data_IF_738944732622
#
_entry.id   IF_738944732622
#
_cell.length_a   1.000
_cell.length_b   1.000
_cell.length_c   1.000
_cell.angle_alpha   90.00
_cell.angle_beta   90.00
_cell.angle_gamma   90.00
#
_symmetry.space_group_name_H-M   'P 1'
#
loop_
_entity.id
_entity.type
_entity.pdbx_description
1 polymer ?
#
# COMPACT_ATOMS: atom_id res chain seq x y z
N UNK A 1 4.11 6.15 17.55
CA UNK A 1 2.77 5.58 17.26
C UNK A 1 2.91 4.08 16.56
N UNK A 2 1.72 3.08 17.07
CA UNK A 2 1.83 1.79 16.12
C UNK A 2 1.45 1.71 15.19
N UNK A 3 2.27 1.19 14.15
CA UNK A 3 1.82 1.19 12.89
C UNK A 3 1.05 0.32 12.53
N UNK A 4 1.05 -0.90 13.03
CA UNK A 4 -0.22 -1.82 13.37
C UNK A 4 -1.69 -1.27 13.40
N UNK A 5 -1.94 -0.47 14.70
CA UNK A 5 -3.04 0.69 14.93
C UNK A 5 -3.83 1.61 14.16
N UNK A 6 -2.10 1.87 13.30
CA UNK A 6 -3.00 2.95 12.17
C UNK A 6 -2.94 2.09 11.21
N UNK A 7 -2.56 1.23 10.98
CA UNK A 7 -3.17 0.29 9.49
C UNK A 7 -4.88 -0.31 10.22
N UNK A 8 -4.75 -0.58 10.96
CA UNK A 8 -6.53 -0.93 11.15
C UNK A 8 -7.37 -0.01 11.65
N UNK A 9 -7.01 1.56 11.69
CA UNK A 9 -7.84 2.68 11.72
C UNK A 9 -8.12 3.40 10.02
N UNK A 10 -6.81 2.95 9.59
CA UNK A 10 -6.87 3.83 7.92
C UNK A 10 -6.75 2.74 7.07
N UNK A 11 -6.43 1.65 7.05
CA UNK A 11 -6.24 1.07 5.41
C UNK A 11 -6.85 -0.07 5.83
N UNK A 12 -7.36 -0.91 7.23
CA UNK A 12 -7.77 -2.23 6.99
C UNK A 12 -9.37 -2.36 6.30
N UNK A 13 -10.04 -1.35 6.24
CA UNK A 13 -11.55 -1.33 5.74
C UNK A 13 -11.01 -1.21 4.00
N UNK A 14 -10.50 -1.46 3.49
CA UNK A 14 -10.14 -1.80 1.83
C UNK A 14 -9.12 -3.19 2.12
N UNK A 15 -7.94 -3.27 2.54
CA UNK A 15 -6.92 -3.78 2.57
C UNK A 15 -7.20 -4.95 3.39
N UNK A 16 -8.25 -5.32 3.89
CA UNK A 16 -8.53 -6.59 5.09
C UNK A 16 -7.60 -6.16 6.61
N UNK A 17 -8.38 -6.29 7.44
CA UNK A 17 -7.84 -6.57 8.71
C UNK A 17 -6.36 -7.41 8.95
N UNK A 18 -6.39 -8.92 7.94
CA UNK A 18 -5.25 -9.37 7.81
C UNK A 18 -4.23 -9.13 6.41
N UNK A 19 -4.44 -8.00 5.80
CA UNK A 19 -3.45 -7.60 4.73
C UNK A 19 -4.33 -8.24 3.78
N UNK A 20 -5.39 -8.69 3.43
CA UNK A 20 -5.61 -10.08 2.35
C UNK A 20 -6.27 -9.10 1.20
N UNK A 21 -6.52 -8.23 1.60
CA UNK A 21 -6.75 -7.29 0.31
C UNK A 21 -8.67 -7.95 -0.01
N UNK A 22 -9.07 -7.25 -1.01
CA UNK A 22 -10.48 -7.37 -1.89
C UNK A 22 -10.23 -8.31 -2.84
N UNK A 23 -11.29 -9.82 -2.56
CA UNK A 23 -11.74 -10.67 -3.66
C UNK A 23 -11.01 -9.81 -4.92
N UNK A 24 -10.56 -10.77 -5.93
CA UNK A 24 -10.51 -10.73 -7.25
C UNK A 24 -9.82 -9.12 -7.75
N UNK A 25 -8.85 -8.58 -6.59
CA UNK A 25 -8.08 -7.24 -6.94
C UNK A 25 -7.45 -7.11 -8.01
N UNK A 26 -6.98 -7.97 -9.04
CA UNK A 26 -6.74 -8.14 -10.38
C UNK A 26 -7.25 -7.64 -11.49
N UNK A 27 -8.56 -8.05 -11.39
CA UNK A 27 -9.37 -7.81 -12.19
C UNK A 27 -10.65 -6.45 -11.89
N UNK A 28 -10.87 -5.83 -13.05
CA UNK A 28 -11.19 -4.10 -13.13
C UNK A 28 -13.12 -4.36 -12.64
N UNK A 29 -13.36 -3.57 -11.59
CA UNK A 29 -14.81 -3.77 -11.07
C UNK A 29 -15.53 -3.41 -12.28
N UNK A 30 -16.64 -2.83 -11.72
CA UNK A 30 -18.04 -2.55 -12.68
C UNK A 30 -17.74 -1.07 -13.03
N UNK A 31 -17.35 -0.42 -12.22
CA UNK A 31 -16.59 1.35 -12.43
C UNK A 31 -15.21 1.35 -12.97
N UNK A 32 -14.72 0.12 -13.55
CA UNK A 32 -13.59 0.27 -14.52
C UNK A 32 -12.15 0.49 -13.14
N UNK A 33 -12.28 -0.03 -12.17
CA UNK A 33 -11.17 0.46 -11.32
C UNK A 33 -11.01 -0.66 -10.52
N UNK A 34 -8.99 -0.82 -10.22
CA UNK A 34 -8.92 -1.92 -9.21
C UNK A 34 -9.40 -2.07 -8.65
N UNK A 35 -9.98 -3.01 -7.54
CA UNK A 35 -10.00 -3.40 -5.69
C UNK A 35 -8.87 -3.55 -5.07
N UNK A 36 -9.02 -2.96 -3.95
CA UNK A 36 -7.76 -3.09 -2.98
C UNK A 36 -6.79 -3.70 -2.64
N UNK A 37 -5.76 -4.08 -3.33
CA UNK A 37 -4.80 -5.03 -3.41
C UNK A 37 -4.12 -5.62 -1.57
N UNK A 38 -4.16 -7.45 -2.07
CA UNK A 38 -3.42 -7.34 -0.95
C UNK A 38 -2.00 -6.85 -0.18
N UNK A 39 -1.92 -6.44 0.87
CA UNK A 39 -0.56 -6.07 1.53
C UNK A 39 0.35 -7.48 1.96
N UNK A 40 -0.17 -8.63 2.23
CA UNK A 40 0.78 -9.78 2.42
C UNK A 40 1.54 -10.47 1.56
N UNK A 41 1.88 -11.47 1.32
CA UNK A 41 2.80 -12.19 0.04
C UNK A 41 2.00 -12.36 -1.04
N UNK A 42 1.01 -12.72 -0.80
CA UNK A 42 0.02 -12.69 -1.88
C UNK A 42 -0.32 -11.31 -3.10
N UNK A 43 0.07 -10.45 -2.38
CA UNK A 43 0.15 -9.00 -3.49
C UNK A 43 0.93 -8.80 -4.35
N UNK A 44 1.16 -7.58 -4.12
CA UNK A 44 2.50 -7.54 -5.12
C UNK A 44 2.85 -5.80 -4.68
N UNK A 45 2.92 -5.45 -3.26
CA UNK A 45 3.46 -4.06 -2.57
C UNK A 45 5.03 -4.30 -2.00
N UNK A 46 5.33 -5.68 -2.00
CA UNK A 46 6.93 -5.43 -2.14
C UNK A 46 7.14 -5.56 -3.33
N UNK A 47 7.21 -5.41 -4.46
CA UNK A 47 7.54 -5.01 -5.47
C UNK A 47 7.99 -3.48 -6.04
N UNK A 48 7.72 -2.64 -5.30
CA UNK A 48 7.51 -1.49 -5.10
C UNK A 48 8.56 -0.89 -3.56
N UNK A 49 9.39 0.19 -4.28
CA UNK A 49 10.63 0.83 -2.98
C UNK A 49 9.93 1.44 -2.26
N UNK A 50 10.55 1.71 -1.25
CA UNK A 50 10.24 2.56 -0.08
C UNK A 50 9.39 4.00 -0.70
N UNK A 51 10.26 4.48 -1.22
CA UNK A 51 9.58 6.53 -1.84
C UNK A 51 8.49 6.14 -2.85
N UNK A 52 8.47 5.17 -3.26
CA UNK A 52 7.03 4.99 -3.90
C UNK A 52 6.35 4.58 -3.36
N UNK A 53 6.08 3.48 -2.70
CA UNK A 53 5.19 2.98 -1.61
C UNK A 53 4.68 4.59 -0.58
N UNK A 54 5.93 5.00 -0.27
CA UNK A 54 5.26 6.67 0.83
C UNK A 54 4.59 7.33 -0.07
N UNK A 55 5.11 7.74 -1.31
CA UNK A 55 4.22 8.65 -2.43
C UNK A 55 2.72 8.08 -2.65
N UNK A 56 2.43 7.03 -2.88
CA UNK A 56 1.37 6.45 -3.20
C UNK A 56 -0.08 6.69 -1.79
N UNK A 57 0.87 6.25 -0.60
CA UNK A 57 -0.13 6.40 0.45
C UNK A 57 -0.12 8.12 0.59
N UNK A 58 0.90 8.68 0.13
CA UNK A 58 0.76 10.32 0.97
C UNK A 58 -0.08 10.52 -0.15
N UNK A 59 -0.03 10.97 -1.63
CA UNK A 59 -0.58 11.51 -2.55
C UNK A 59 -1.77 10.91 -3.17
N UNK A 60 -1.82 9.84 -2.84
CA UNK A 60 -3.00 8.76 -3.37
C UNK A 60 -2.36 8.15 -5.31
N UNK A 61 -2.44 7.03 -5.45
CA UNK A 61 -2.19 5.83 -6.61
C UNK A 61 -2.90 7.01 -7.95
N UNK A 62 -3.88 7.80 -7.90
CA UNK A 62 -4.49 8.43 -8.91
C UNK A 62 -3.26 9.58 -8.95
N UNK A 63 -2.70 10.48 -8.04
CA UNK A 63 -1.68 11.33 -8.21
C UNK A 63 -0.39 11.06 -8.70
N UNK A 64 -0.08 9.53 -8.26
CA UNK A 64 1.38 9.29 -8.70
C UNK A 64 1.24 8.73 -9.85
N UNK A 65 0.38 8.06 -10.40
CA UNK A 65 0.47 7.09 -12.07
C UNK A 65 -0.13 8.51 -12.69
N UNK A 66 -0.59 9.59 -12.54
CA UNK A 66 -1.17 10.77 -13.73
C UNK A 66 -1.93 10.00 -14.50
N UNK A 67 -1.93 10.48 -16.01
CA UNK A 67 -1.97 10.58 -17.12
C UNK A 67 -3.73 10.16 -17.00
N UNK A 68 -4.68 10.57 -16.37
CA UNK A 68 -5.85 10.19 -16.25
C UNK A 68 -6.34 8.95 -15.93
N UNK A 69 -5.28 8.47 -14.74
CA UNK A 69 -5.59 7.28 -13.96
C UNK A 69 -6.27 7.35 -12.96
N UNK A 70 -7.40 6.72 -12.93
CA UNK A 70 -8.78 6.59 -11.38
C UNK A 70 -8.29 5.60 -10.75
N UNK A 71 -8.66 5.42 -9.29
CA UNK A 71 -8.29 5.06 -8.37
C UNK A 71 -8.92 5.13 -7.16
N UNK A 72 -9.47 4.14 -6.22
CA UNK A 72 -9.83 4.43 -5.15
C UNK A 72 -9.05 4.75 -3.76
N UNK A 73 -7.86 4.37 -4.09
CA UNK A 73 -7.05 4.34 -3.26
C UNK A 73 -6.32 5.72 -2.73
N UNK A 74 -6.92 6.48 -1.62
CA UNK A 74 -6.81 7.90 -1.36
C UNK A 74 -5.57 8.37 -0.83
N UNK A 75 -4.57 9.61 -1.02
CA UNK A 75 -3.52 9.99 -0.44
C UNK A 75 -4.56 10.40 0.97
N UNK A 76 -3.24 10.32 1.99
CA UNK A 76 -3.29 10.37 3.42
C UNK A 76 -2.63 11.46 3.91
N UNK A 77 -1.46 12.50 2.94
CA UNK A 77 -1.41 13.51 3.57
C UNK A 77 -1.18 14.56 4.08
N UNK A 78 -3.08 14.57 4.00
CA UNK A 78 -3.75 15.63 4.67
C UNK A 78 -4.21 15.31 6.25
N UNK A 79 -3.92 13.75 6.67
CA UNK A 79 -4.70 13.23 7.80
C UNK A 79 -3.84 12.18 8.32
N UNK A 80 -2.31 12.04 7.72
CA UNK A 80 -1.08 11.12 8.43
C UNK A 80 0.04 12.15 8.44
N UNK A 81 0.82 12.40 9.11
CA UNK A 81 2.08 12.83 9.36
C UNK A 81 3.00 11.57 8.71
N UNK A 82 3.75 12.49 7.73
CA UNK A 82 5.36 11.15 7.10
C UNK A 82 5.36 10.50 8.66
N UNK A 83 5.85 10.42 9.53
CA UNK A 83 6.15 9.14 10.04
C UNK A 83 4.77 8.56 10.62
N UNK A 84 3.31 8.74 10.54
CA UNK A 84 2.61 7.84 10.79
C UNK A 84 2.74 7.09 9.58
N UNK A 85 2.93 7.23 8.41
CA UNK A 85 2.66 6.84 6.90
C UNK A 85 3.91 5.77 6.98
N UNK A 86 5.49 6.08 7.13
CA UNK A 86 6.40 5.48 7.44
C UNK A 86 5.99 3.74 8.70
N UNK A 87 5.52 4.35 9.94
CA UNK A 87 5.06 3.69 10.47
C UNK A 87 4.12 2.39 10.02
N UNK A 88 3.06 2.37 9.29
CA UNK A 88 2.15 1.89 8.91
C UNK A 88 2.71 1.01 7.48
N UNK A 89 3.74 1.58 6.63
CA UNK A 89 4.65 0.38 5.66
C UNK A 89 5.68 0.06 6.35
N UNK A 90 6.25 0.22 7.84
CA UNK A 90 7.57 -0.81 8.44
C UNK A 90 6.16 -1.83 8.87
N UNK A 91 5.30 -1.42 9.32
CA UNK A 91 4.09 -2.51 9.62
C UNK A 91 3.82 -3.79 8.45
N UNK A 92 3.08 -3.20 7.60
CA UNK A 92 3.12 -4.02 6.65
C UNK A 92 4.21 -4.99 6.09
N UNK A 93 5.64 -4.44 5.60
CA UNK A 93 6.75 -4.88 5.46
C UNK A 93 7.14 -5.99 6.46
N UNK A 94 6.71 -5.87 7.70
CA UNK A 94 6.83 -7.27 8.84
C UNK A 94 6.64 -8.16 8.78
N UNK A 95 5.17 -8.21 7.81
CA UNK A 95 4.41 -9.13 7.89
C UNK A 95 5.20 -10.12 6.86
N UNK A 96 5.86 -9.80 5.87
CA UNK A 96 6.08 -10.71 4.59
C UNK A 96 7.26 -11.50 5.08
N UNK A 97 7.34 -12.49 4.61
CA UNK A 97 8.45 -13.81 4.31
C UNK A 97 9.94 -12.75 3.93
N UNK A 98 10.88 -14.01 4.39
CA UNK A 98 12.45 -13.22 3.59
C UNK A 98 13.07 -13.24 2.41
N UNK A 99 12.16 -13.43 1.70
CA UNK A 99 11.99 -13.35 0.54
C UNK A 99 11.63 -11.96 -0.05
N UNK A 100 10.45 -11.67 0.30
CA UNK A 100 9.68 -10.64 -0.40
C UNK A 100 10.29 -9.64 -0.10
N UNK A 101 10.50 -9.92 1.47
CA UNK A 101 11.99 -8.31 2.02
C UNK A 101 12.40 -8.30 1.59
N UNK A 102 13.74 -9.54 1.17
CA UNK A 102 14.53 -9.22 0.55
C UNK A 102 14.65 -8.59 -0.80
N UNK A 103 13.99 -8.88 -1.61
CA UNK A 103 13.45 -7.92 -2.97
C UNK A 103 12.77 -6.70 -2.85
N UNK A 104 12.39 -6.39 -1.68
CA UNK A 104 11.69 -5.20 -1.67
C UNK A 104 13.17 -4.21 -1.06
N UNK A 105 13.64 -4.87 -0.10
CA UNK A 105 15.05 -3.93 0.02
C UNK A 105 15.82 -3.40 -1.19
N UNK A 106 15.92 -4.43 -2.28
CA UNK A 106 16.62 -4.70 -3.36
C UNK A 106 16.03 -3.09 -4.28
N UNK A 107 14.69 -3.28 -4.16
CA UNK A 107 13.33 -2.27 -5.21
C UNK A 107 13.89 -0.88 -4.38
N UNK A 108 13.80 -0.56 -3.05
CA UNK A 108 14.36 0.68 -2.23
C UNK A 108 16.21 1.31 -2.33
N UNK A 109 16.58 0.19 -2.82
CA UNK A 109 17.71 0.68 -3.02
C UNK A 109 18.51 1.01 -4.77
N UNK A 110 17.56 1.08 -5.55
CA UNK A 110 16.95 0.99 -7.08
C UNK A 110 16.76 2.62 -7.62
N UNK A 111 16.01 2.84 -6.16
CA UNK A 111 15.52 4.22 -6.16
C UNK A 111 15.80 5.42 -6.75
#
# INVERSE_FOLDING_TARGET
>A
MDGAALYQQNCASCHGTELQGQPDWRSLGPDGRLPAPPHDATGHTWHHGDDILFRITRDGTAAVVGGGYESDMPGFGDSLRDAEIRAILDYIKSTWPERERAYQRERTQQE
#
